data_IF_861182753369
#
_entry.id   IF_861182753369
#
_cell.length_a   1.000
_cell.length_b   1.000
_cell.length_c   1.000
_cell.angle_alpha   90.00
_cell.angle_beta   90.00
_cell.angle_gamma   90.00
#
_symmetry.space_group_name_H-M   'P 1'
#
loop_
_entity.id
_entity.type
_entity.pdbx_description
1 polymer ?
#
# COMPACT_ATOMS: atom_id res chain seq x y z
N UNK A 1 -25.39 -5.22 1.86
CA UNK A 1 -25.23 -5.37 0.87
C UNK A 1 -24.40 -4.04 0.20
N UNK A 2 -22.83 -4.05 -0.01
CA UNK A 2 -22.31 -2.70 -0.20
C UNK A 2 -21.80 -3.04 -1.90
N UNK A 3 -21.41 -1.48 -2.44
CA UNK A 3 -22.01 -1.76 -3.51
C UNK A 3 -20.68 -2.73 -4.58
N UNK A 4 -20.12 -2.88 -3.89
CA UNK A 4 -18.69 -4.23 -4.45
C UNK A 4 -19.62 -5.38 -4.72
N UNK A 5 -20.52 -5.73 -3.20
CA UNK A 5 -21.02 -6.75 -3.49
C UNK A 5 -22.37 -6.82 -4.42
N UNK A 6 -22.93 -6.25 -4.54
CA UNK A 6 -23.73 -5.67 -5.73
C UNK A 6 -23.22 -6.32 -7.24
N UNK A 7 -22.50 -5.20 -7.24
CA UNK A 7 -21.72 -6.16 -8.95
C UNK A 7 -21.05 -6.94 -9.36
N UNK A 8 -20.34 -8.03 -8.28
CA UNK A 8 -19.89 -9.09 -8.11
C UNK A 8 -21.32 -9.90 -8.27
N UNK A 9 -22.40 -9.72 -7.78
CA UNK A 9 -23.85 -10.69 -8.44
C UNK A 9 -24.28 -10.87 -9.67
N UNK A 10 -23.94 -9.53 -9.80
CA UNK A 10 -24.20 -8.82 -11.41
C UNK A 10 -23.22 -9.38 -13.06
N UNK A 11 -22.09 -10.34 -12.13
CA UNK A 11 -21.32 -10.42 -13.30
C UNK A 11 -20.51 -9.71 -14.07
N UNK A 12 -20.90 -8.18 -14.18
CA UNK A 12 -20.32 -7.19 -14.24
C UNK A 12 -19.01 -6.94 -13.50
N UNK A 13 -17.59 -7.39 -14.04
CA UNK A 13 -16.78 -6.80 -13.53
C UNK A 13 -16.90 -5.94 -13.91
N UNK A 14 -16.89 -5.13 -12.81
CA UNK A 14 -16.66 -4.00 -13.17
C UNK A 14 -15.21 -3.36 -13.84
N UNK A 15 -15.02 -2.28 -15.24
CA UNK A 15 -14.10 -2.00 -14.95
C UNK A 15 -13.00 -1.92 -14.27
N UNK A 16 -12.23 -2.06 -13.72
CA UNK A 16 -11.17 -1.54 -12.20
C UNK A 16 -9.76 -1.42 -12.92
N UNK A 17 -10.00 -0.34 -12.92
CA UNK A 17 -8.95 0.27 -12.89
C UNK A 17 -7.28 -0.14 -12.37
N UNK A 18 -6.31 -0.77 -13.50
CA UNK A 18 -4.78 -1.10 -12.88
C UNK A 18 -3.63 -0.02 -13.12
N UNK A 19 -2.86 -0.48 -12.56
CA UNK A 19 -1.71 0.29 -12.92
C UNK A 19 -0.31 -0.82 -13.13
N UNK A 20 0.50 -0.60 -13.81
CA UNK A 20 1.12 -1.43 -14.07
C UNK A 20 2.47 -0.85 -13.32
N UNK A 21 3.49 -1.22 -13.28
CA UNK A 21 5.08 -1.17 -13.36
C UNK A 21 6.07 -0.22 -14.56
N UNK A 22 5.36 -0.05 -15.66
CA UNK A 22 5.67 0.43 -16.52
C UNK A 22 5.26 1.92 -17.09
N UNK A 23 3.66 1.93 -16.01
CA UNK A 23 3.28 3.70 -16.07
C UNK A 23 4.41 4.05 -15.30
N UNK A 24 5.26 3.65 -14.19
CA UNK A 24 6.07 4.53 -13.71
C UNK A 24 7.71 5.07 -14.29
N UNK A 25 7.71 6.07 -14.41
CA UNK A 25 9.10 6.95 -14.83
C UNK A 25 10.29 6.15 -13.62
N UNK A 26 10.13 6.35 -12.36
CA UNK A 26 10.84 5.83 -11.29
C UNK A 26 10.58 4.12 -11.39
N UNK A 27 10.88 3.38 -11.40
CA UNK A 27 11.12 1.69 -11.20
C UNK A 27 11.76 1.17 -10.37
N UNK A 28 12.67 2.03 -9.86
CA UNK A 28 13.54 1.72 -9.00
C UNK A 28 12.81 1.39 -7.30
N UNK A 29 13.13 0.18 -6.40
CA UNK A 29 12.74 -0.21 -5.46
C UNK A 29 12.28 0.80 -4.15
N UNK A 30 11.08 1.16 -4.02
CA UNK A 30 11.22 1.85 -2.80
C UNK A 30 9.31 2.25 -2.19
N UNK A 31 9.65 2.69 -1.02
CA UNK A 31 7.81 2.43 -0.66
C UNK A 31 7.01 3.65 -1.72
N UNK A 32 5.76 3.17 -1.78
CA UNK A 32 4.41 3.87 -2.78
C UNK A 32 3.56 4.56 -2.04
N UNK A 33 3.02 3.85 -1.35
CA UNK A 33 2.23 4.55 -0.13
C UNK A 33 2.41 3.75 1.11
N UNK A 34 2.24 4.76 2.35
CA UNK A 34 2.14 3.96 3.67
C UNK A 34 1.21 5.13 4.26
N UNK A 35 0.58 4.42 5.21
CA UNK A 35 -0.86 4.37 5.91
C UNK A 35 -0.75 3.56 6.64
N UNK A 36 -2.40 3.60 6.88
CA UNK A 36 -3.00 3.23 7.98
C UNK A 36 -4.67 2.60 8.01
N UNK A 37 -5.08 1.34 8.39
CA UNK A 37 -6.14 1.14 8.72
C UNK A 37 -6.92 1.45 9.44
N UNK A 38 -8.34 0.91 9.20
CA UNK A 38 -9.32 1.41 10.42
C UNK A 38 -9.09 0.97 11.84
N UNK A 39 -8.57 -0.72 11.81
CA UNK A 39 -8.41 -1.33 12.52
C UNK A 39 -6.66 -1.09 13.16
N UNK A 40 -6.19 0.26 12.90
CA UNK A 40 -4.57 0.88 13.13
C UNK A 40 -3.61 -0.49 12.63
N UNK A 41 -3.86 -0.83 11.59
CA UNK A 41 -2.56 -1.78 10.83
C UNK A 41 -1.96 -1.24 10.31
N UNK A 42 -0.99 -1.16 9.92
CA UNK A 42 0.13 -1.16 9.06
C UNK A 42 -0.10 -1.19 7.60
N UNK A 43 -0.39 -0.38 6.54
CA UNK A 43 -0.52 -0.59 5.40
C UNK A 43 0.51 0.16 4.25
N UNK A 44 1.60 -0.90 4.10
CA UNK A 44 2.52 -0.58 3.21
C UNK A 44 2.16 -1.42 1.59
N UNK A 45 2.87 -0.44 0.90
CA UNK A 45 2.34 -0.60 -0.60
C UNK A 45 3.99 0.04 -0.96
N UNK A 46 4.75 -0.72 -1.59
CA UNK A 46 6.09 -0.89 -2.06
C UNK A 46 6.53 -1.62 -3.31
N UNK A 47 7.25 -0.97 -4.00
CA UNK A 47 7.91 -1.67 -5.11
C UNK A 47 9.08 -2.23 -4.88
N UNK A 48 9.51 -3.78 -5.11
CA UNK A 48 10.49 -4.04 -5.11
C UNK A 48 10.98 -5.87 -6.01
N UNK A 49 11.55 -5.13 -6.79
CA UNK A 49 12.37 -6.58 -8.22
C UNK A 49 11.11 -6.23 -8.89
N UNK A 50 10.36 -5.02 -9.57
CA UNK A 50 9.71 -4.60 -10.59
C UNK A 50 8.15 -5.74 -10.46
N UNK A 51 8.16 -5.72 -8.78
CA UNK A 51 6.46 -5.69 -8.28
C UNK A 51 6.39 -4.86 -7.10
N UNK A 52 5.01 -4.75 -7.28
CA UNK A 52 4.19 -4.23 -6.20
C UNK A 52 3.92 -4.82 -5.33
N UNK A 53 4.06 -4.80 -4.10
CA UNK A 53 4.04 -5.75 -2.94
C UNK A 53 3.16 -4.86 -1.45
N UNK A 54 2.23 -5.30 -1.42
CA UNK A 54 1.05 -5.24 -0.39
C UNK A 54 1.00 -5.45 0.75
N UNK A 55 1.64 -4.85 1.86
CA UNK A 55 1.63 -5.42 2.82
C UNK A 55 0.69 -5.06 4.29
N UNK A 56 -0.08 -5.71 4.82
CA UNK A 56 -0.90 -5.15 5.86
C UNK A 56 -0.38 -6.10 7.27
N UNK A 57 -0.20 -5.11 8.07
CA UNK A 57 0.74 -5.85 9.50
C UNK A 57 0.37 -5.17 10.58
N UNK A 58 0.26 -5.67 12.00
CA UNK A 58 0.27 -4.74 12.84
C UNK A 58 1.32 -4.68 13.89
N UNK A 59 1.81 -3.45 14.16
CA UNK A 59 3.18 -3.56 14.53
C UNK A 59 2.60 -3.65 16.16
N UNK A 60 2.64 -4.78 17.33
CA UNK A 60 2.23 -4.95 18.09
C UNK A 60 3.72 -4.17 18.50
N UNK A 61 3.89 -3.55 19.75
CA UNK A 61 4.59 -2.48 20.22
C UNK A 61 5.58 -3.29 21.49
N UNK A 62 6.57 -4.12 20.50
CA UNK A 62 6.89 -5.09 20.81
C UNK A 62 6.70 -6.47 20.77
N UNK A 63 6.92 -7.46 20.65
CA UNK A 63 6.75 -8.76 20.74
C UNK A 63 8.05 -9.04 21.58
N UNK A 64 8.18 -8.91 23.06
CA UNK A 64 8.86 -9.29 24.04
C UNK A 64 10.09 -10.50 23.75
N UNK A 65 9.30 -11.41 23.00
CA UNK A 65 9.57 -12.35 22.88
C UNK A 65 10.90 -12.74 21.17
N UNK A 66 10.87 -11.60 20.93
CA UNK A 66 10.87 -12.14 19.34
C UNK A 66 10.18 -12.41 18.16
N UNK A 67 9.00 -12.97 18.66
CA UNK A 67 8.22 -13.61 17.50
C UNK A 67 7.74 -12.24 16.45
N UNK A 68 7.34 -12.96 15.30
CA UNK A 68 7.18 -12.56 13.88
C UNK A 68 6.30 -11.78 14.03
N UNK A 69 6.22 -10.41 13.03
CA UNK A 69 4.96 -9.66 13.40
C UNK A 69 3.91 -9.89 12.26
N UNK A 70 2.61 -9.92 12.89
CA UNK A 70 1.47 -10.90 12.45
C UNK A 70 1.13 -9.87 11.17
N UNK A 71 1.31 -10.58 9.76
CA UNK A 71 1.15 -10.38 8.22
C UNK A 71 -0.14 -10.72 8.57
N UNK A 72 -0.73 -9.41 8.28
CA UNK A 72 -2.92 -9.39 8.04
C UNK A 72 -3.00 -9.96 7.11
N UNK A 73 -2.47 -9.21 5.80
CA UNK A 73 -2.50 -9.72 4.32
C UNK A 73 -1.24 -9.56 3.50
N UNK A 74 -1.06 -10.17 2.68
CA UNK A 74 -0.17 -9.96 1.70
C UNK A 74 -0.45 -10.00 0.48
N UNK A 75 0.01 -9.36 -0.86
CA UNK A 75 -0.31 -9.46 -1.90
C UNK A 75 0.90 -8.84 -3.33
N UNK A 76 1.89 -9.74 -3.84
CA UNK A 76 2.49 -9.48 -5.16
C UNK A 76 1.83 -9.63 -6.18
N UNK A 77 2.54 -8.18 -7.02
CA UNK A 77 1.67 -8.38 -8.39
C UNK A 77 2.54 -7.48 -9.48
N UNK A 78 2.12 -7.75 -10.26
CA UNK A 78 2.86 -7.27 -11.65
C UNK A 78 2.36 -5.66 -12.30
N UNK A 79 0.80 -6.05 -11.89
CA UNK A 79 -0.23 -4.58 -11.90
C UNK A 79 -0.89 -4.73 -10.36
N UNK A 80 -1.31 -3.59 -10.06
CA UNK A 80 -2.17 -3.23 -8.82
C UNK A 80 -3.23 -2.63 -8.75
N UNK A 81 -4.51 -3.10 -8.96
CA UNK A 81 -6.13 -2.61 -8.64
C UNK A 81 -5.99 -0.58 -7.89
N UNK A 82 -6.09 0.15 -8.81
CA UNK A 82 -6.59 1.10 -7.74
C UNK A 82 -6.36 1.15 -6.53
N UNK A 83 -7.81 0.74 -6.40
CA UNK A 83 -9.02 0.39 -5.00
C UNK A 83 -8.10 -0.28 -3.40
N UNK A 84 -6.99 -1.13 -4.55
CA UNK A 84 -5.73 -1.36 -3.23
C UNK A 84 -4.66 -0.63 -3.18
N UNK A 85 -4.63 0.40 -3.73
CA UNK A 85 -3.62 1.32 -3.89
C UNK A 85 -3.46 2.02 -2.41
N UNK A 86 -4.22 2.08 -1.64
CA UNK A 86 -4.30 2.50 -0.40
C UNK A 86 -5.35 2.37 0.55
N UNK A 87 -4.88 2.54 1.77
CA UNK A 87 -6.17 1.96 3.14
C UNK A 87 -7.19 2.57 3.13
N UNK A 88 -8.18 2.17 3.94
CA UNK A 88 -9.39 2.18 4.04
C UNK A 88 -9.65 3.41 5.00
N UNK A 89 -8.73 4.03 5.30
CA UNK A 89 -8.48 5.03 6.22
C UNK A 89 -7.56 6.38 6.18
N UNK A 90 -6.33 6.28 5.99
CA UNK A 90 -5.77 7.19 5.68
C UNK A 90 -4.02 6.54 5.46
N UNK A 91 -3.49 7.89 4.10
CA UNK A 91 -1.82 7.67 4.01
C UNK A 91 -1.39 8.76 4.77
N UNK A 92 -0.20 8.89 4.98
CA UNK A 92 0.95 9.61 5.62
C UNK A 92 1.25 10.27 4.24
N UNK A 93 1.28 11.57 3.86
CA UNK A 93 1.66 12.03 2.76
C UNK A 93 3.45 12.53 2.65
N UNK A 94 4.08 12.75 3.75
CA UNK A 94 5.35 12.41 3.72
C UNK A 94 6.08 11.36 3.32
N UNK A 95 5.14 10.35 3.69
CA UNK A 95 5.70 8.86 3.63
C UNK A 95 5.53 8.10 2.05
N UNK A 96 4.40 8.99 1.05
CA UNK A 96 4.06 8.45 -0.17
C UNK A 96 5.17 8.52 -1.02
N UNK A 97 4.99 8.29 -1.78
CA UNK A 97 5.63 8.12 -3.78
C UNK A 97 4.83 9.54 -4.10
N UNK A 98 4.76 10.75 -5.04
CA UNK A 98 4.08 11.77 -5.52
C UNK A 98 4.26 11.41 -6.78
N UNK A 99 4.63 11.05 -7.60
CA UNK A 99 4.31 10.44 -8.54
C UNK A 99 3.81 9.00 -8.98
N UNK A 100 3.44 7.79 -7.86
CA UNK A 100 2.58 6.92 -7.79
C UNK A 100 1.41 7.67 -7.32
N UNK A 101 1.34 8.40 -6.16
CA UNK A 101 -0.24 8.81 -5.83
C UNK A 101 -0.91 10.02 -6.73
N UNK A 102 -0.25 10.69 -7.82
CA UNK A 102 -0.98 10.98 -8.89
C UNK A 102 -1.44 9.93 -9.59
N UNK A 103 -0.62 8.94 -10.25
CA UNK A 103 -1.21 8.03 -11.12
C UNK A 103 -2.16 7.26 -10.41
N UNK A 104 -2.59 6.89 -9.25
CA UNK A 104 -3.99 6.47 -8.11
C UNK A 104 -4.73 7.34 -8.60
N UNK A 105 -4.71 8.77 -8.15
CA UNK A 105 -5.69 9.94 -8.52
C UNK A 105 -6.26 10.02 -9.85
N UNK A 106 -5.28 10.05 -10.61
CA UNK A 106 -5.97 10.47 -12.11
C UNK A 106 -6.55 9.04 -12.67
N UNK A 107 -6.56 7.80 -12.42
CA UNK A 107 -6.91 6.22 -12.25
C UNK A 107 -8.24 6.10 -11.69
N UNK A 108 -8.71 7.50 -10.90
CA UNK A 108 -10.23 7.96 -10.24
C UNK A 108 -9.79 7.19 -8.95
N UNK A 109 -8.58 7.24 -8.22
CA UNK A 109 -8.18 6.18 -7.07
C UNK A 109 -8.77 7.86 -5.92
N UNK A 110 -9.52 7.67 -4.45
CA UNK A 110 -9.92 8.82 -3.68
C UNK A 110 -9.06 8.53 -2.61
N UNK A 111 -7.79 8.45 -2.61
CA UNK A 111 -6.70 8.17 -1.58
C UNK A 111 -7.03 9.51 0.22
N UNK A 112 -7.00 9.31 1.12
CA UNK A 112 -7.49 10.20 2.15
C UNK A 112 -5.85 10.16 2.88
N UNK A 113 -5.56 11.48 3.01
CA UNK A 113 -4.29 11.25 3.48
C UNK A 113 -4.66 12.89 4.68
N UNK A 114 -3.32 12.19 5.84
CA UNK A 114 -3.22 12.72 6.79
C UNK A 114 -2.77 14.41 6.88
N UNK A 115 -2.69 15.35 7.88
CA UNK A 115 -1.99 16.30 7.62
C UNK A 115 -0.66 16.27 7.05
N UNK A 116 -0.04 16.90 6.49
CA UNK A 116 1.92 16.93 6.14
C UNK A 116 2.50 16.84 7.12
N UNK A 117 3.26 16.55 8.16
CA UNK A 117 4.21 16.70 8.52
C UNK A 117 5.36 16.68 8.43
N UNK A 118 6.38 17.08 9.27
CA UNK A 118 7.72 17.47 8.55
C UNK A 118 8.45 16.81 9.55
N UNK A 119 7.97 15.01 9.19
CA UNK A 119 9.40 13.95 10.35
C UNK A 119 10.14 14.33 10.14
N UNK A 120 11.32 13.48 10.36
CA UNK A 120 12.79 13.44 10.25
C UNK A 120 12.98 12.92 8.62
N UNK A 121 13.26 13.24 8.09
CA UNK A 121 13.65 12.40 6.37
C UNK A 121 14.73 11.82 6.96
N UNK A 122 14.40 10.46 7.45
CA UNK A 122 15.36 9.32 6.99
C UNK A 122 15.34 8.63 5.35
N UNK A 123 16.84 9.15 4.97
CA UNK A 123 17.07 9.09 3.80
C UNK A 123 16.69 7.10 3.16
N UNK A 124 16.09 6.48 3.92
CA UNK A 124 15.32 5.34 3.70
C UNK A 124 14.14 5.28 2.60
N UNK A 125 14.59 4.98 1.79
CA UNK A 125 13.71 4.08 0.37
C UNK A 125 12.39 3.33 0.95
N UNK A 126 12.43 3.10 1.87
CA UNK A 126 11.36 2.06 2.74
C UNK A 126 11.01 2.51 3.98
N UNK A 127 9.82 3.06 4.02
CA UNK A 127 9.51 4.05 5.23
C UNK A 127 8.82 2.87 5.92
N UNK A 128 8.56 1.67 6.06
CA UNK A 128 7.60 0.40 6.64
C UNK A 128 9.05 -0.96 6.43
N UNK A 129 7.90 -2.12 7.31
CA UNK A 129 8.70 -3.17 6.88
C UNK A 129 8.28 -3.82 6.18
N UNK A 130 9.23 -4.58 4.98
CA UNK A 130 9.43 -5.08 4.12
C UNK A 130 9.17 -6.84 4.02
N UNK A 131 8.94 -7.52 3.06
CA UNK A 131 8.92 -8.95 3.23
C UNK A 131 10.43 -9.31 2.68
N UNK A 132 10.75 -10.33 3.07
CA UNK A 132 12.08 -11.09 2.43
C UNK A 132 12.14 -12.48 3.21
N UNK A 133 11.54 -13.45 1.90
CA UNK A 133 11.15 -15.05 2.12
C UNK A 133 9.79 -15.53 2.79
N UNK A 134 9.35 -14.20 2.94
CA UNK A 134 7.90 -14.51 3.82
C UNK A 134 7.75 -13.98 4.92
N UNK A 135 9.18 -13.47 5.38
CA UNK A 135 9.39 -12.97 6.82
C UNK A 135 9.48 -11.46 6.51
N UNK A 136 8.64 -10.95 7.25
CA UNK A 136 8.49 -9.49 7.45
C UNK A 136 9.64 -8.54 8.40
N UNK A 137 10.48 -7.97 7.66
CA UNK A 137 11.79 -7.46 8.24
C UNK A 137 11.81 -5.70 8.32
#
# INVERSE_FOLDING_TARGET
>A
MNQLQYLDVQGIEPDRPAIEVSDLIDQSDRTLMYGYTHDRATFHLYLKDFKFNLVIYRNSSRVPDGSIVPVVAHQSMREMYVDLCYPNKRLYPERCDFEFSSLVIRAGGTPTFTSFTVASQSDDRYHGKILINGILV
#
